data_IF_960748438745
#
_entry.id   IF_960748438745
#
_cell.length_a   1.000
_cell.length_b   1.000
_cell.length_c   1.000
_cell.angle_alpha   90.00
_cell.angle_beta   90.00
_cell.angle_gamma   90.00
#
_symmetry.space_group_name_H-M   'P 1'
#
loop_
_entity.id
_entity.type
_entity.pdbx_description
1 polymer ?
#
# COMPACT_ATOMS: atom_id res chain seq x y z
N UNK A 1 -10.24 12.08 -5.36
CA UNK A 1 -11.09 11.00 -5.13
C UNK A 1 -10.52 10.08 -6.52
N UNK A 2 -10.10 8.99 -6.35
CA UNK A 2 -9.95 8.57 -7.68
C UNK A 2 -11.32 7.26 -7.76
N UNK A 3 -11.79 7.38 -8.65
CA UNK A 3 -12.67 6.06 -9.20
C UNK A 3 -11.96 5.86 -10.83
N UNK A 4 -12.55 4.08 -10.35
CA UNK A 4 -11.77 3.51 -11.76
C UNK A 4 -12.42 3.85 -12.74
N UNK A 5 -13.32 4.67 -13.26
CA UNK A 5 -14.33 5.05 -13.91
C UNK A 5 -14.10 6.48 -14.74
N UNK A 6 -13.03 7.23 -13.76
CA UNK A 6 -12.46 8.47 -14.53
C UNK A 6 -11.39 7.75 -15.22
N UNK A 7 -10.68 6.54 -15.37
CA UNK A 7 -9.76 5.79 -16.18
C UNK A 7 -10.34 5.07 -17.21
N UNK A 8 -10.94 5.65 -18.35
CA UNK A 8 -11.62 4.49 -19.71
C UNK A 8 -10.47 2.99 -19.63
N UNK A 9 -9.45 3.38 -19.81
CA UNK A 9 -8.42 2.44 -19.96
C UNK A 9 -7.87 1.66 -19.17
N UNK A 10 -8.15 2.06 -17.59
CA UNK A 10 -8.08 1.15 -16.35
C UNK A 10 -9.01 0.34 -16.18
N UNK A 11 -8.74 -1.51 -15.84
CA UNK A 11 -9.72 -2.41 -16.33
C UNK A 11 -10.07 -3.33 -15.09
N UNK A 12 -9.18 -2.52 -13.78
CA UNK A 12 -9.14 -3.31 -12.72
C UNK A 12 -7.79 -2.28 -11.70
N UNK A 13 -8.32 -2.92 -10.23
CA UNK A 13 -7.50 -2.13 -9.73
C UNK A 13 -7.49 -3.05 -8.25
N UNK A 14 -5.83 -3.19 -7.82
CA UNK A 14 -6.00 -4.09 -6.22
C UNK A 14 -4.78 -2.91 -5.35
N UNK A 15 -5.25 -3.69 -3.92
CA UNK A 15 -4.36 -3.05 -3.30
C UNK A 15 -3.54 -4.14 -2.36
N UNK A 16 -2.54 -3.20 -1.66
CA UNK A 16 -1.83 -4.14 -0.30
C UNK A 16 -2.60 -3.03 0.89
N UNK A 17 -3.56 -4.23 2.09
CA UNK A 17 -4.14 -3.78 2.98
C UNK A 17 -2.78 -3.60 4.02
N UNK A 18 -1.44 -4.14 3.66
CA UNK A 18 -0.59 -4.66 4.51
C UNK A 18 0.03 -2.96 4.89
N UNK A 19 0.34 -2.07 3.84
CA UNK A 19 1.03 -0.30 3.95
C UNK A 19 -0.26 0.74 3.74
N UNK A 20 -1.25 0.27 3.08
CA UNK A 20 -2.01 1.41 2.78
C UNK A 20 -3.56 1.22 4.00
N UNK A 21 -3.65 0.24 4.45
CA UNK A 21 -5.02 -0.25 5.25
C UNK A 21 -4.38 0.28 6.90
N UNK A 22 -4.04 0.55 7.49
CA UNK A 22 -3.61 0.58 9.04
C UNK A 22 -2.47 -0.64 9.37
N UNK A 23 -1.84 -0.74 8.23
CA UNK A 23 -0.52 -2.26 8.01
C UNK A 23 -0.73 -3.07 8.76
N UNK A 24 -2.40 -3.72 8.03
CA UNK A 24 -2.79 -5.36 8.59
C UNK A 24 -1.58 -6.36 8.11
N UNK A 25 -1.64 -7.45 8.93
CA UNK A 25 -0.71 -8.64 8.49
C UNK A 25 -1.13 -8.54 6.71
N UNK A 26 -0.23 -9.56 6.56
CA UNK A 26 -0.86 -10.02 4.78
C UNK A 26 -1.36 -10.92 4.56
N UNK A 27 -3.13 -10.77 4.72
CA UNK A 27 -4.24 -11.85 5.00
C UNK A 27 -4.70 -11.91 3.82
N UNK A 28 -5.15 -10.07 3.35
CA UNK A 28 -6.27 -10.23 2.02
C UNK A 28 -5.87 -8.89 1.34
N UNK A 29 -6.40 -8.97 -0.19
CA UNK A 29 -6.30 -7.60 -0.94
C UNK A 29 -7.14 -7.22 -1.63
N UNK A 30 -7.98 -6.03 -1.46
CA UNK A 30 -8.91 -5.90 -1.84
C UNK A 30 -8.42 -5.66 -3.62
N UNK A 31 -9.61 -6.16 -4.42
CA UNK A 31 -9.56 -5.74 -5.71
C UNK A 31 -10.83 -5.66 -6.13
N UNK A 32 -11.07 -3.76 -7.18
CA UNK A 32 -12.35 -4.02 -8.02
C UNK A 32 -11.90 -4.18 -9.61
N UNK A 33 -12.59 -4.42 -10.25
CA UNK A 33 -13.04 -4.58 -11.69
C UNK A 33 -14.05 -3.86 -12.38
N UNK A 34 -13.59 -3.24 -13.21
CA UNK A 34 -14.75 -2.53 -13.68
C UNK A 34 -15.63 -4.06 -15.14
N UNK A 35 -16.54 -3.25 -15.15
CA UNK A 35 -17.60 -4.42 -15.86
C UNK A 35 -17.32 -4.80 -17.01
N UNK A 36 -16.20 -3.81 -18.19
CA UNK A 36 -15.94 -4.05 -18.78
C UNK A 36 -14.86 -5.71 -18.63
N UNK A 37 -13.96 -5.59 -18.06
CA UNK A 37 -13.34 -6.29 -17.55
C UNK A 37 -14.45 -7.74 -17.42
N UNK A 38 -15.35 -8.09 -16.32
CA UNK A 38 -15.88 -8.84 -16.56
C UNK A 38 -16.73 -9.42 -17.15
N UNK A 39 -17.25 -8.26 -18.44
CA UNK A 39 -17.47 -9.04 -19.30
C UNK A 39 -16.66 -9.77 -20.28
N UNK A 40 -15.18 -9.38 -20.22
CA UNK A 40 -14.37 -9.75 -21.42
C UNK A 40 -13.95 -11.47 -21.13
N UNK A 41 -13.27 -11.36 -19.37
CA UNK A 41 -13.52 -12.87 -18.47
C UNK A 41 -14.73 -13.56 -19.08
N UNK A 42 -15.85 -13.25 -18.51
CA UNK A 42 -16.79 -14.03 -19.47
C UNK A 42 -16.73 -14.76 -20.68
N UNK A 43 -16.33 -13.90 -22.15
CA UNK A 43 -16.22 -14.18 -23.43
C UNK A 43 -15.28 -15.59 -23.57
N UNK A 44 -13.93 -14.55 -22.91
CA UNK A 44 -12.90 -15.48 -22.96
C UNK A 44 -11.76 -16.30 -21.83
N UNK A 45 -13.26 -16.39 -20.99
CA UNK A 45 -12.57 -17.39 -20.06
C UNK A 45 -11.36 -17.01 -19.39
N UNK A 46 -10.99 -17.75 -17.63
CA UNK A 46 -10.09 -17.96 -16.69
C UNK A 46 -9.79 -18.80 -16.58
N UNK A 47 -8.23 -19.23 -16.57
CA UNK A 47 -7.34 -20.22 -16.51
C UNK A 47 -6.97 -20.71 -15.25
N UNK A 48 -7.75 -20.10 -14.21
CA UNK A 48 -7.55 -20.25 -12.96
C UNK A 48 -8.61 -20.49 -12.12
N UNK A 49 -8.68 -21.12 -11.40
CA UNK A 49 -9.87 -21.29 -10.05
C UNK A 49 -9.76 -20.35 -8.90
N UNK A 50 -8.39 -20.43 -8.32
CA UNK A 50 -8.43 -19.77 -7.27
C UNK A 50 -8.24 -18.34 -7.20
N UNK A 51 -8.19 -17.60 -8.46
CA UNK A 51 -8.31 -16.26 -8.65
C UNK A 51 -9.15 -15.83 -9.62
N UNK A 52 -10.15 -16.12 -9.60
CA UNK A 52 -11.42 -16.44 -10.85
C UNK A 52 -12.28 -15.11 -10.44
N UNK A 53 -12.10 -14.37 -10.85
CA UNK A 53 -13.05 -12.71 -10.70
C UNK A 53 -14.62 -13.14 -10.71
N UNK A 54 -14.65 -13.82 -11.47
CA UNK A 54 -16.56 -13.90 -11.79
C UNK A 54 -16.71 -14.73 -10.80
N UNK A 55 -16.14 -15.96 -10.00
CA UNK A 55 -16.36 -16.64 -9.22
C UNK A 55 -16.35 -15.70 -7.63
N UNK A 56 -15.19 -15.35 -7.48
CA UNK A 56 -15.15 -14.39 -6.39
C UNK A 56 -16.80 -13.32 -6.14
N UNK A 57 -16.57 -12.59 -7.37
CA UNK A 57 -17.82 -11.59 -7.15
C UNK A 57 -19.18 -12.45 -6.73
N UNK A 58 -19.32 -13.29 -7.50
CA UNK A 58 -20.49 -13.86 -7.02
C UNK A 58 -20.28 -14.50 -5.84
N UNK A 59 -19.40 -15.31 -4.99
CA UNK A 59 -19.22 -15.65 -3.83
C UNK A 59 -19.30 -14.28 -2.58
N UNK A 60 -19.10 -12.99 -3.08
CA UNK A 60 -19.64 -11.68 -2.59
C UNK A 60 -21.18 -11.06 -2.70
N UNK A 61 -21.48 -11.98 -3.72
CA UNK A 61 -22.64 -11.50 -3.45
C UNK A 61 -22.83 -10.15 -4.32
N UNK A 62 -21.60 -9.69 -5.60
CA UNK A 62 -21.86 -8.36 -5.99
C UNK A 62 -22.14 -8.97 -7.64
N UNK A 63 -22.03 -10.06 -8.10
CA UNK A 63 -22.76 -10.04 -10.01
C UNK A 63 -23.90 -11.74 -9.47
N UNK A 64 -24.82 -11.51 -9.91
CA UNK A 64 -25.44 -12.93 -10.39
C UNK A 64 -24.89 -13.77 -11.72
N UNK A 65 -24.91 -14.55 -12.12
CA UNK A 65 -24.83 -15.66 -12.95
C UNK A 65 -26.12 -16.87 -13.09
N UNK A 66 -26.20 -16.80 -14.54
CA UNK A 66 -26.87 -18.18 -15.19
C UNK A 66 -26.81 -19.82 -14.00
N UNK A 67 -25.27 -20.02 -14.33
CA UNK A 67 -24.98 -21.10 -13.41
C UNK A 67 -24.85 -21.62 -12.27
N UNK A 68 -24.60 -19.93 -11.10
CA UNK A 68 -24.51 -19.83 -10.25
C UNK A 68 -24.92 -18.58 -9.63
N UNK A 69 -26.04 -18.51 -8.42
CA UNK A 69 -26.47 -17.23 -7.97
C UNK A 69 -25.33 -16.59 -7.29
N UNK A 70 -25.69 -15.44 -6.89
CA UNK A 70 -25.01 -14.41 -5.73
C UNK A 70 -24.74 -15.23 -4.19
N UNK A 71 -23.88 -15.14 -4.02
CA UNK A 71 -23.42 -15.81 -2.78
C UNK A 71 -23.19 -17.13 -2.64
N UNK A 72 -22.65 -17.91 -3.97
CA UNK A 72 -22.47 -19.63 -4.37
C UNK A 72 -21.10 -18.97 -3.48
N UNK A 73 -21.20 -20.53 -3.00
CA UNK A 73 -19.57 -20.39 -2.36
C UNK A 73 -18.71 -20.99 -3.47
N UNK A 74 -17.46 -20.01 -3.30
CA UNK A 74 -16.21 -20.50 -4.37
C UNK A 74 -15.24 -20.83 -3.36
N UNK A 75 -14.30 -20.75 -2.10
CA UNK A 75 -13.42 -20.63 -1.28
C UNK A 75 -13.76 -20.32 0.04
N UNK A 76 -13.29 -20.74 0.81
CA UNK A 76 -12.95 -20.06 2.17
C UNK A 76 -11.76 -19.61 2.13
N UNK A 77 -12.39 -18.24 2.61
CA UNK A 77 -11.71 -16.83 3.37
C UNK A 77 -11.33 -17.23 4.85
N UNK A 78 -10.26 -16.70 5.14
CA UNK A 78 -9.97 -16.03 6.39
C UNK A 78 -10.74 -15.55 7.58
N UNK A 79 -11.42 -15.67 8.36
CA UNK A 79 -12.79 -14.80 8.78
C UNK A 79 -11.81 -13.97 9.63
N UNK A 80 -10.97 -14.62 9.99
CA UNK A 80 -9.96 -13.32 10.93
C UNK A 80 -9.30 -12.30 9.89
N UNK A 81 -8.99 -12.41 8.67
CA UNK A 81 -8.20 -11.28 7.64
C UNK A 81 -9.46 -10.34 7.16
N UNK A 82 -10.87 -10.94 6.67
CA UNK A 82 -12.29 -10.04 6.54
C UNK A 82 -12.41 -9.40 7.93
N UNK A 83 -12.20 -9.54 8.95
CA UNK A 83 -12.61 -9.01 10.58
C UNK A 83 -11.89 -7.88 10.65
N UNK A 84 -10.33 -8.36 10.44
CA UNK A 84 -9.46 -6.98 10.57
C UNK A 84 -9.60 -6.13 9.19
N UNK A 85 -9.93 -6.70 8.51
CA UNK A 85 -9.76 -5.44 7.01
C UNK A 85 -10.79 -4.63 7.50
N UNK A 86 -12.29 -5.38 7.90
CA UNK A 86 -13.46 -4.69 7.96
C UNK A 86 -13.40 -3.63 9.09
N UNK A 87 -12.35 -4.07 10.46
CA UNK A 87 -12.52 -2.87 11.21
C UNK A 87 -11.34 -2.08 10.81
N UNK A 88 -10.48 -2.15 10.15
CA UNK A 88 -9.29 -1.13 9.52
C UNK A 88 -9.83 -0.54 8.74
N UNK A 89 -10.60 -0.79 7.83
CA UNK A 89 -11.64 0.30 7.22
C UNK A 89 -13.06 1.24 7.33
N UNK A 90 -13.46 0.57 8.90
CA UNK A 90 -14.35 1.34 9.75
C UNK A 90 -13.66 2.35 10.22
N UNK A 91 -12.18 2.28 10.64
CA UNK A 91 -11.07 3.30 11.79
C UNK A 91 -10.90 4.32 10.55
N UNK A 92 -10.50 3.63 8.99
CA UNK A 92 -10.41 4.76 8.53
C UNK A 92 -11.41 5.79 7.88
N UNK A 93 -12.79 5.24 7.78
CA UNK A 93 -13.91 5.64 6.88
C UNK A 93 -14.12 6.82 8.51
N UNK A 94 -13.62 6.27 9.41
CA UNK A 94 -14.57 7.33 10.66
C UNK A 94 -13.04 8.91 10.92
N UNK A 95 -12.14 8.58 10.95
CA UNK A 95 -10.94 9.30 9.95
C UNK A 95 -11.15 10.54 9.18
N UNK A 96 -11.83 9.83 8.39
CA UNK A 96 -12.29 10.41 7.04
C UNK A 96 -10.90 10.57 5.99
N UNK A 97 -10.80 9.89 4.65
CA UNK A 97 -9.92 10.05 3.87
C UNK A 97 -9.20 11.14 3.44
N UNK A 98 -9.72 12.40 3.76
CA UNK A 98 -9.34 14.12 3.10
C UNK A 98 -8.34 14.25 4.34
N UNK A 99 -8.46 14.11 5.17
CA UNK A 99 -7.49 14.17 7.09
C UNK A 99 -6.66 13.85 7.03
N UNK A 100 -7.10 12.39 6.65
CA UNK A 100 -5.50 11.17 6.72
C UNK A 100 -4.78 11.64 5.56
N UNK A 101 -5.39 11.62 4.64
CA UNK A 101 -4.16 12.30 3.68
C UNK A 101 -3.42 13.55 4.07
N UNK A 102 -4.04 14.46 4.25
CA UNK A 102 -3.65 16.04 5.16
C UNK A 102 -2.38 15.43 5.78
N UNK A 103 -2.35 14.34 6.57
CA UNK A 103 -1.85 14.12 7.52
C UNK A 103 -0.50 13.03 7.37
N UNK A 104 -0.75 12.44 6.24
CA UNK A 104 0.64 11.61 5.38
C UNK A 104 1.17 12.52 4.34
N UNK A 105 0.47 13.83 4.11
CA UNK A 105 1.95 14.63 3.10
C UNK A 105 1.93 15.48 4.30
N UNK A 106 1.84 15.94 5.49
CA UNK A 106 2.55 16.84 6.78
C UNK A 106 3.38 15.91 6.74
N UNK A 107 3.67 14.50 8.01
CA UNK A 107 4.40 13.95 7.61
C UNK A 107 5.52 13.51 6.59
N UNK A 108 5.21 13.48 5.20
CA UNK A 108 6.27 13.71 4.16
C UNK A 108 6.96 14.86 3.53
N UNK A 109 6.23 15.51 4.36
CA UNK A 109 7.00 17.21 4.20
C UNK A 109 8.20 17.10 5.12
N UNK A 110 7.66 16.44 6.26
CA UNK A 110 8.47 17.04 7.04
C UNK A 110 9.72 16.51 7.36
N UNK A 111 9.41 14.63 6.79
CA UNK A 111 10.57 13.81 6.68
C UNK A 111 11.55 14.24 5.62
N UNK A 112 10.95 14.72 4.55
CA UNK A 112 11.40 15.27 3.56
C UNK A 112 12.59 16.25 3.53
N UNK A 113 11.93 17.38 4.17
CA UNK A 113 12.76 18.57 4.87
C UNK A 113 14.17 18.36 5.65
N UNK A 114 13.66 17.08 6.73
CA UNK A 114 14.84 16.98 7.23
C UNK A 114 15.96 15.72 7.07
N UNK A 115 15.62 15.03 6.08
CA UNK A 115 16.55 14.38 5.30
C UNK A 115 17.23 15.50 4.07
N UNK A 116 16.75 16.43 3.64
CA UNK A 116 17.65 16.97 2.67
C UNK A 116 18.04 17.85 3.44
N UNK A 117 17.71 18.33 4.93
CA UNK A 117 18.83 19.44 5.95
C UNK A 117 20.02 18.53 6.03
N UNK A 118 20.11 16.99 5.81
CA UNK A 118 20.80 16.28 6.05
C UNK A 118 21.84 16.09 4.78
N UNK A 119 21.81 16.97 3.70
CA UNK A 119 22.17 16.33 2.41
C UNK A 119 22.04 15.06 1.43
N UNK A 120 20.95 14.48 1.97
CA UNK A 120 20.11 13.70 1.23
C UNK A 120 19.54 14.16 0.16
N UNK A 121 19.49 13.75 -0.76
CA UNK A 121 18.37 14.24 -2.28
C UNK A 121 17.48 13.15 -2.27
N UNK A 122 15.97 13.89 -2.46
CA UNK A 122 15.14 12.98 -2.31
C UNK A 122 14.50 12.60 -3.82
N UNK A 123 14.09 11.75 -4.09
CA UNK A 123 13.95 11.43 -5.41
C UNK A 123 12.53 10.35 -5.97
N UNK A 124 12.01 10.30 -5.04
CA UNK A 124 10.31 9.82 -4.77
C UNK A 124 9.78 11.42 -4.86
N UNK A 125 8.59 10.37 -5.39
CA UNK A 125 7.41 11.65 -5.56
C UNK A 125 5.53 11.20 -5.06
N UNK A 126 5.67 10.05 -3.88
CA UNK A 126 5.03 9.28 -3.40
C UNK A 126 4.71 9.52 -2.21
N UNK A 127 3.24 9.98 -1.54
CA UNK A 127 3.26 10.60 -0.01
C UNK A 127 3.64 9.32 1.24
N UNK A 128 3.73 8.58 0.67
CA UNK A 128 3.74 7.00 1.85
C UNK A 128 5.34 6.61 1.89
N UNK A 129 6.17 7.26 0.84
CA UNK A 129 7.45 6.71 0.26
C UNK A 129 8.48 7.53 0.09
N UNK A 130 9.68 7.57 1.53
CA UNK A 130 10.48 8.66 0.79
C UNK A 130 11.50 7.74 0.61
N UNK A 131 12.06 7.96 -0.76
CA UNK A 131 13.36 7.43 -1.57
C UNK A 131 14.61 8.66 -1.47
N UNK A 132 15.64 7.94 -0.89
CA UNK A 132 16.42 9.06 -1.30
C UNK A 132 18.37 8.84 -1.58
N UNK A 133 18.85 9.68 -2.19
CA UNK A 133 20.14 9.22 -2.57
C UNK A 133 21.11 9.52 -1.28
N UNK A 134 21.87 9.08 -0.45
CA UNK A 134 22.63 9.42 0.46
C UNK A 134 23.63 10.57 0.05
N UNK A 135 24.25 11.69 1.17
CA UNK A 135 24.90 12.19 0.52
C UNK A 135 26.39 11.78 -0.12
N UNK A 136 27.52 12.35 -0.64
CA UNK A 136 28.37 11.83 -1.43
C UNK A 136 29.64 11.27 -0.13
N UNK A 137 29.68 12.01 0.49
CA UNK A 137 30.28 11.24 1.76
C UNK A 137 30.10 9.86 2.53
N UNK A 138 28.77 9.27 2.16
CA UNK A 138 27.92 8.47 2.64
C UNK A 138 27.54 7.41 1.31
N UNK A 139 27.86 7.69 0.20
CA UNK A 139 27.61 7.20 -1.01
C UNK A 139 28.27 5.78 -1.32
N UNK A 140 27.93 4.46 -1.53
CA UNK A 140 28.13 3.23 -1.19
C UNK A 140 27.64 2.46 0.34
N UNK A 141 27.27 3.57 0.68
CA UNK A 141 27.73 2.63 2.34
C UNK A 141 26.10 2.45 2.91
N UNK A 142 25.45 2.11 1.89
CA UNK A 142 23.95 2.31 2.00
C UNK A 142 23.24 1.35 3.42
N UNK A 143 23.91 -0.05 2.64
CA UNK A 143 23.52 -1.44 3.85
C UNK A 143 24.28 -1.11 5.36
N UNK A 144 25.29 -0.61 5.20
CA UNK A 144 25.92 0.02 6.32
C UNK A 144 24.91 0.60 7.50
N UNK A 145 24.14 1.54 6.80
CA UNK A 145 23.22 2.57 6.97
C UNK A 145 22.18 2.01 7.33
N UNK A 146 21.54 0.80 6.59
CA UNK A 146 20.39 0.04 7.36
C UNK A 146 20.75 -0.63 8.29
N UNK A 147 21.68 -1.49 8.21
CA UNK A 147 22.02 -2.24 9.49
C UNK A 147 22.13 -1.31 11.02
N UNK A 148 22.67 0.03 10.92
CA UNK A 148 22.99 0.99 11.99
C UNK A 148 21.68 1.20 12.60
N UNK A 149 20.71 1.51 11.78
CA UNK A 149 19.12 2.03 11.57
C UNK A 149 18.23 1.26 12.60
N UNK A 150 18.61 -0.44 11.54
CA UNK A 150 17.96 -1.76 12.33
C UNK A 150 18.47 -1.80 13.99
N UNK A 151 19.83 -1.52 14.05
CA UNK A 151 20.34 -1.47 15.77
C UNK A 151 19.66 -0.36 16.39
N UNK A 152 19.15 0.60 16.27
CA UNK A 152 18.66 1.59 16.77
C UNK A 152 16.48 1.27 16.87
N UNK A 153 16.28 0.69 16.26
CA UNK A 153 14.88 0.19 16.16
C UNK A 153 14.21 0.60 14.68
N UNK A 154 14.57 1.12 13.99
CA UNK A 154 14.36 1.96 12.60
C UNK A 154 14.34 0.93 11.58
N UNK A 155 12.73 0.61 10.81
CA UNK A 155 12.98 -0.17 9.75
C UNK A 155 13.12 0.62 8.31
N UNK A 156 14.11 0.78 8.02
CA UNK A 156 14.40 1.28 6.64
C UNK A 156 15.31 0.03 5.70
N UNK A 157 14.85 0.53 4.48
CA UNK A 157 15.35 -0.83 3.60
C UNK A 157 16.35 0.34 2.78
N UNK A 158 17.47 -0.43 1.84
CA UNK A 158 17.66 -0.53 0.47
C UNK A 158 17.03 -0.79 -0.53
N UNK A 159 17.06 -0.31 -1.55
CA UNK A 159 16.55 -0.27 -2.72
C UNK A 159 17.40 -1.67 -3.57
N UNK A 160 16.30 -2.29 -4.43
CA UNK A 160 16.72 -3.78 -4.76
C UNK A 160 17.36 -3.37 -6.72
N UNK A 161 17.02 -2.16 -6.51
CA UNK A 161 17.53 -1.54 -7.89
C UNK A 161 19.07 -0.82 -7.83
N UNK A 162 19.81 -0.66 -8.90
CA UNK A 162 20.79 0.41 -9.08
C UNK A 162 20.73 1.19 -9.39
N UNK A 163 20.76 2.74 -8.77
CA UNK A 163 21.50 2.68 -7.74
C UNK A 163 20.78 2.48 -6.43
N UNK A 164 21.69 1.63 -5.94
CA UNK A 164 20.87 1.62 -4.55
C UNK A 164 21.26 3.11 -3.80
N UNK A 165 19.46 3.19 -3.53
CA UNK A 165 18.63 4.08 -2.66
C UNK A 165 18.14 4.06 -1.25
N UNK A 166 18.70 4.58 -0.44
CA UNK A 166 17.71 4.33 0.82
C UNK A 166 15.94 4.68 0.92
N UNK A 167 15.44 3.70 1.28
CA UNK A 167 13.81 3.64 1.25
C UNK A 167 13.25 3.78 2.72
N UNK A 168 12.51 4.83 2.90
CA UNK A 168 11.47 5.08 4.41
C UNK A 168 9.98 5.18 4.19
N UNK A 169 9.74 3.94 4.61
CA UNK A 169 8.01 4.28 4.27
C UNK A 169 7.25 4.70 5.31
N UNK A 170 6.58 5.62 5.06
CA UNK A 170 5.55 6.52 6.20
C UNK A 170 4.19 5.37 6.03
N UNK A 171 4.00 4.71 7.07
CA UNK A 171 3.48 3.74 7.47
C UNK A 171 2.50 4.01 8.78
N UNK A 172 1.19 4.23 9.10
CA UNK A 172 1.03 4.78 9.66
C UNK A 172 0.62 6.02 10.47
N UNK A 173 0.36 5.88 11.67
CA UNK A 173 0.65 7.50 12.40
C UNK A 173 1.92 7.79 12.54
N UNK A 174 2.52 8.24 12.23
CA UNK A 174 4.12 8.50 12.63
C UNK A 174 3.61 9.95 13.37
N UNK A 175 3.86 10.34 14.49
CA UNK A 175 3.91 11.60 15.60
C UNK A 175 4.66 12.46 14.94
N UNK A 176 4.93 13.73 15.01
CA UNK A 176 6.05 14.90 15.00
C UNK A 176 7.05 14.06 15.47
N UNK A 177 6.66 13.91 16.90
CA UNK A 177 7.89 13.14 17.93
C UNK A 177 8.47 11.68 17.24
N UNK A 178 7.98 11.12 17.01
CA UNK A 178 8.84 10.12 16.31
C UNK A 178 9.52 10.42 14.82
N UNK A 179 9.15 11.15 14.17
CA UNK A 179 9.75 12.21 13.01
C UNK A 179 11.10 12.86 13.11
N UNK A 180 10.97 13.06 14.67
CA UNK A 180 11.94 14.20 14.73
C UNK A 180 12.97 13.00 15.32
N UNK A 181 12.70 12.36 16.30
CA UNK A 181 13.35 10.93 16.85
C UNK A 181 14.21 10.32 15.62
N UNK A 182 13.39 9.92 14.54
CA UNK A 182 14.05 9.17 13.32
C UNK A 182 15.41 10.22 12.92
N UNK A 183 14.96 11.64 12.81
CA UNK A 183 15.91 12.20 12.36
C UNK A 183 17.33 12.33 12.84
N UNK A 184 17.00 12.61 14.35
CA UNK A 184 17.78 12.70 15.27
C UNK A 184 18.71 11.44 15.72
N UNK A 185 18.62 10.59 14.94
CA UNK A 185 19.41 9.32 14.61
C UNK A 185 20.15 8.91 13.56
N UNK A 186 19.47 9.09 12.52
CA UNK A 186 19.83 9.62 11.47
C UNK A 186 21.73 10.15 11.65
#
# INVERSE_FOLDING_TARGET
DFSIDDYPGVVGWASCPQKGVLCLPLTCAPVSFSDRYIDEVRTNGVQTYVHHPILEARHWGVIDGKDAPAGTYHRTHSGYAVAAFHEALRINLRQGRAAKAREYAHHEQALRQAVSAMGCEVTSNMTSLVVLNLPKSLAGREKELVQACRAKGFGIWPTLSEPVQVRIGILNQLSQAAITDIVLRF
#
